data_IF_798822520422
#
_entry.id   IF_798822520422
#
_cell.length_a   1.000
_cell.length_b   1.000
_cell.length_c   1.000
_cell.angle_alpha   90.00
_cell.angle_beta   90.00
_cell.angle_gamma   90.00
#
_symmetry.space_group_name_H-M   'P 1'
#
loop_
_entity.id
_entity.type
_entity.pdbx_description
1 polymer ?
#
# COMPACT_ATOMS: atom_id res chain seq x y z
N UNK A 1 -6.29 -16.42 18.98
CA UNK A 1 -5.58 -14.84 19.37
C UNK A 1 -6.81 -14.16 19.86
N UNK A 2 -6.46 -12.87 21.18
CA UNK A 2 -7.57 -12.36 21.66
C UNK A 2 -6.84 -10.65 21.87
N UNK A 3 -8.07 -9.98 21.44
CA UNK A 3 -8.02 -8.69 21.57
C UNK A 3 -7.52 -7.25 22.52
N UNK A 4 -6.39 -6.23 21.86
CA UNK A 4 -6.98 -5.33 22.46
C UNK A 4 -6.45 -3.77 21.58
N UNK A 5 -7.53 -2.81 21.98
CA UNK A 5 -7.04 -1.44 20.91
C UNK A 5 -7.18 -0.23 22.17
N UNK A 6 -5.97 0.55 21.74
CA UNK A 6 -5.19 1.39 23.05
C UNK A 6 -6.09 2.70 21.83
N UNK A 7 -7.22 3.45 22.70
CA UNK A 7 -7.50 4.69 22.53
C UNK A 7 -7.37 6.02 23.20
N UNK A 8 -7.46 7.33 23.49
CA UNK A 8 -7.51 8.18 22.60
C UNK A 8 -6.78 8.93 21.59
N UNK A 9 -7.52 10.13 20.69
CA UNK A 9 -6.72 11.24 19.93
C UNK A 9 -5.86 11.00 19.18
N UNK A 10 -6.02 10.59 17.35
CA UNK A 10 -5.70 11.41 16.79
C UNK A 10 -6.20 10.41 15.32
N UNK A 11 -6.49 10.69 14.28
CA UNK A 11 -7.08 10.38 12.82
C UNK A 11 -6.89 9.33 12.77
N UNK A 12 -7.79 8.17 12.77
CA UNK A 12 -7.61 6.48 12.30
C UNK A 12 -7.90 7.09 10.66
N UNK A 13 -6.62 6.74 10.30
CA UNK A 13 -6.82 6.78 8.71
C UNK A 13 -6.38 5.66 8.52
N UNK A 14 -7.23 5.32 7.13
CA UNK A 14 -6.98 3.42 6.96
C UNK A 14 -6.01 2.90 6.73
N UNK A 15 -4.93 3.37 6.60
CA UNK A 15 -3.59 2.66 6.57
C UNK A 15 -2.72 2.58 7.70
N UNK A 16 -1.89 1.81 8.57
CA UNK A 16 -2.29 0.28 8.19
C UNK A 16 -3.47 0.23 9.75
N UNK A 17 -3.86 1.32 10.14
CA UNK A 17 -5.08 0.74 11.83
C UNK A 17 -6.12 0.25 11.18
N UNK A 18 -6.95 0.47 10.10
CA UNK A 18 -8.49 0.09 9.26
C UNK A 18 -7.78 -1.29 8.61
N UNK A 19 -6.88 -2.42 8.49
CA UNK A 19 -6.19 -3.50 8.20
C UNK A 19 -6.39 -4.18 9.26
N UNK A 20 -6.07 -4.02 10.86
CA UNK A 20 -6.18 -4.72 11.80
C UNK A 20 -7.30 -5.36 12.02
N UNK A 21 -7.09 -6.93 11.98
CA UNK A 21 -8.18 -7.57 12.04
C UNK A 21 -8.26 -8.86 11.40
N UNK A 22 -9.09 -9.96 11.38
CA UNK A 22 -9.19 -11.37 10.60
C UNK A 22 -8.75 -11.20 9.44
N UNK A 23 -7.73 -11.82 9.13
CA UNK A 23 -7.50 -12.33 7.28
C UNK A 23 -6.59 -10.98 7.08
N UNK A 24 -6.00 -10.06 7.85
CA UNK A 24 -5.12 -9.41 7.62
C UNK A 24 -4.17 -9.20 8.68
N UNK A 25 -4.06 -7.88 9.32
CA UNK A 25 -2.81 -7.36 10.27
C UNK A 25 -3.31 -7.96 11.41
N UNK A 26 -2.40 -8.81 12.32
CA UNK A 26 -2.69 -8.85 13.79
C UNK A 26 -2.57 -7.37 14.62
N UNK A 27 -2.07 -6.17 14.49
CA UNK A 27 -1.26 -4.96 14.65
C UNK A 27 -0.39 -4.26 13.60
N UNK A 28 -0.63 -2.77 14.05
CA UNK A 28 -0.45 -1.83 13.49
C UNK A 28 0.40 -1.03 14.35
N UNK A 29 1.68 -0.41 14.03
CA UNK A 29 2.35 0.86 14.46
C UNK A 29 2.36 2.30 14.24
N UNK A 30 1.17 2.77 15.13
CA UNK A 30 1.09 4.42 14.35
C UNK A 30 2.23 5.29 14.68
N UNK A 31 3.10 5.56 13.58
CA UNK A 31 4.10 6.77 14.40
C UNK A 31 3.25 8.21 14.56
N UNK A 32 4.12 9.22 14.21
CA UNK A 32 3.47 10.69 13.70
C UNK A 32 3.20 10.81 12.54
N UNK A 33 2.43 11.92 12.18
CA UNK A 33 2.10 12.03 10.65
C UNK A 33 3.40 12.24 9.79
N UNK A 34 3.35 10.98 8.84
CA UNK A 34 4.67 10.74 8.14
C UNK A 34 5.54 10.39 8.44
N UNK A 35 5.78 10.09 9.80
CA UNK A 35 7.03 9.38 10.20
C UNK A 35 7.07 8.23 10.90
N UNK A 36 8.00 7.37 10.72
CA UNK A 36 8.02 5.80 11.32
C UNK A 36 8.04 6.04 12.43
N UNK A 37 6.96 5.06 12.89
CA UNK A 37 7.27 4.55 14.37
C UNK A 37 8.17 4.48 15.31
N UNK A 38 8.43 4.40 16.20
CA UNK A 38 10.06 3.93 16.83
C UNK A 38 10.27 2.68 16.57
N UNK A 39 11.31 2.08 17.19
CA UNK A 39 11.65 0.21 16.68
C UNK A 39 10.93 -0.08 18.76
N UNK A 40 10.95 0.77 19.69
CA UNK A 40 10.57 -0.03 20.66
C UNK A 40 8.66 -0.19 20.89
N UNK A 41 7.85 0.44 20.41
CA UNK A 41 7.23 0.59 19.80
C UNK A 41 6.28 -0.60 18.82
N UNK A 42 7.34 -0.81 17.43
CA UNK A 42 7.41 -2.23 17.11
C UNK A 42 7.44 -3.15 17.83
N UNK A 43 8.79 -3.84 18.39
CA UNK A 43 9.13 -4.48 19.23
C UNK A 43 7.72 -4.91 20.56
N UNK A 44 7.04 -3.73 21.23
CA UNK A 44 6.03 -3.84 21.70
C UNK A 44 5.08 -5.09 21.18
N UNK A 45 4.68 -4.33 19.96
CA UNK A 45 3.42 -5.04 19.40
C UNK A 45 3.96 -6.54 18.96
N UNK A 46 5.26 -6.44 18.24
CA UNK A 46 5.66 -8.13 18.05
C UNK A 46 5.65 -8.55 19.14
N UNK A 47 6.06 -8.72 20.35
CA UNK A 47 5.73 -9.18 21.27
C UNK A 47 4.05 -9.32 21.82
N UNK A 48 3.87 -8.37 21.59
CA UNK A 48 1.96 -8.94 21.86
C UNK A 48 1.63 -9.96 20.87
N UNK A 49 1.82 -9.74 19.28
CA UNK A 49 0.96 -10.60 18.77
C UNK A 49 1.46 -11.64 18.76
N UNK A 50 3.04 -12.29 19.04
CA UNK A 50 3.61 -13.40 19.03
C UNK A 50 2.98 -14.86 19.54
N UNK A 51 2.12 -15.15 18.60
CA UNK A 51 1.26 -16.35 18.64
C UNK A 51 2.67 -17.70 19.10
N UNK A 52 4.12 -17.69 19.04
CA UNK A 52 5.01 -18.86 19.38
C UNK A 52 5.17 -19.46 18.10
N UNK A 53 4.99 -18.92 16.49
CA UNK A 53 4.84 -19.31 15.43
C UNK A 53 5.53 -18.61 14.45
N UNK A 54 6.88 -17.39 14.83
CA UNK A 54 7.36 -16.38 14.55
C UNK A 54 6.30 -15.24 14.17
N UNK A 55 6.53 -14.13 13.47
CA UNK A 55 5.99 -13.01 13.38
C UNK A 55 6.60 -12.08 11.99
N UNK A 56 5.81 -12.26 10.92
CA UNK A 56 6.22 -11.05 9.70
C UNK A 56 5.97 -9.62 9.68
N UNK A 57 6.64 -9.31 9.31
CA UNK A 57 7.20 -7.78 9.49
C UNK A 57 6.77 -7.06 8.18
N UNK A 58 5.59 -6.59 7.58
CA UNK A 58 5.59 -6.02 6.40
C UNK A 58 6.02 -4.61 6.22
N UNK A 59 6.89 -3.43 5.88
CA UNK A 59 7.80 -2.68 5.68
C UNK A 59 7.68 -1.69 4.49
N UNK A 60 7.03 -0.64 4.11
CA UNK A 60 6.94 -0.19 3.41
C UNK A 60 8.41 0.57 3.10
N UNK A 61 8.76 0.62 1.46
CA UNK A 61 10.28 0.69 1.66
C UNK A 61 10.28 2.49 1.82
N UNK A 62 10.86 2.81 3.42
CA UNK A 62 11.21 4.25 3.68
C UNK A 62 11.81 3.88 4.47
N UNK A 63 13.51 4.80 3.91
CA UNK A 63 14.55 5.00 4.77
C UNK A 63 14.47 4.83 6.44
N UNK A 64 13.40 5.54 7.11
CA UNK A 64 13.13 5.86 8.52
C UNK A 64 12.38 4.42 8.59
N UNK A 65 11.83 3.83 8.12
CA UNK A 65 10.82 2.90 8.33
C UNK A 65 11.69 1.24 8.13
N UNK A 66 12.36 1.04 7.28
CA UNK A 66 13.71 0.16 7.31
C UNK A 66 14.52 0.05 8.41
N UNK A 67 14.71 1.26 8.47
CA UNK A 67 16.05 1.19 9.60
C UNK A 67 14.98 1.12 10.75
N UNK A 68 14.08 1.51 11.41
CA UNK A 68 13.49 1.31 12.09
C UNK A 68 12.87 -0.15 12.75
N UNK A 69 12.16 -0.89 11.63
CA UNK A 69 11.76 -1.97 11.75
C UNK A 69 12.74 -3.27 11.68
N UNK A 70 13.97 -2.89 10.80
CA UNK A 70 15.54 -3.86 10.68
C UNK A 70 15.62 -4.03 12.19
N UNK A 71 15.63 -2.80 13.30
CA UNK A 71 16.25 -2.87 14.69
C UNK A 71 15.15 -3.27 15.57
N UNK A 72 13.90 -2.96 15.15
CA UNK A 72 12.75 -3.69 16.09
C UNK A 72 13.12 -5.14 16.26
N UNK A 73 13.29 -5.63 14.28
CA UNK A 73 13.70 -7.06 14.35
C UNK A 73 14.65 -7.64 15.17
N UNK A 74 16.10 -7.16 14.94
CA UNK A 74 17.14 -7.36 16.17
C UNK A 74 16.74 -7.54 17.49
N UNK A 75 15.83 -6.53 17.97
CA UNK A 75 15.79 -6.77 19.12
C UNK A 75 14.86 -7.53 19.96
N UNK A 76 13.89 -7.92 18.64
CA UNK A 76 13.05 -9.08 19.13
C UNK A 76 13.37 -10.52 18.95
N UNK A 77 14.39 -10.43 18.07
CA UNK A 77 15.51 -11.83 18.04
C UNK A 77 16.27 -12.08 19.31
N UNK A 78 17.10 -10.72 19.94
CA UNK A 78 17.49 -11.09 21.32
C UNK A 78 16.63 -11.65 22.58
N UNK A 79 15.30 -11.19 22.36
CA UNK A 79 14.26 -11.86 22.79
C UNK A 79 13.87 -13.74 22.50
N UNK A 80 14.18 -13.77 21.17
CA UNK A 80 13.96 -15.49 21.07
C UNK A 80 12.75 -15.71 20.48
N UNK A 81 12.07 -14.25 19.75
CA UNK A 81 11.09 -14.36 18.58
C UNK A 81 11.71 -14.27 17.16
N UNK A 82 11.22 -15.44 16.68
CA UNK A 82 11.32 -15.51 15.49
C UNK A 82 11.10 -14.18 14.07
N UNK A 83 11.50 -13.66 13.61
CA UNK A 83 10.92 -12.32 12.83
C UNK A 83 11.58 -12.73 11.61
N UNK A 84 10.39 -12.48 10.02
CA UNK A 84 10.51 -12.40 9.52
C UNK A 84 10.18 -10.99 8.57
N UNK A 85 11.21 -10.27 7.93
CA UNK A 85 10.86 -9.55 7.26
C UNK A 85 10.73 -8.97 5.67
N UNK A 86 9.69 -8.36 5.18
CA UNK A 86 9.48 -8.27 4.02
C UNK A 86 8.94 -6.80 3.90
N UNK A 87 10.21 -6.19 2.75
CA UNK A 87 9.51 -4.74 2.27
C UNK A 87 9.41 -4.66 1.35
N UNK A 88 8.09 -3.96 1.08
CA UNK A 88 7.41 -3.58 -0.16
C UNK A 88 8.00 -2.47 -1.03
N UNK A 89 8.54 -2.32 -2.42
CA UNK A 89 9.08 -1.24 -2.84
C UNK A 89 8.22 -1.39 -4.70
N UNK A 90 7.07 -1.13 -4.76
CA UNK A 90 6.20 -0.89 -5.74
C UNK A 90 6.05 0.16 -6.77
N UNK A 91 6.58 0.98 -6.08
CA UNK A 91 6.10 2.49 -6.76
C UNK A 91 7.46 2.75 -7.95
N UNK A 92 7.20 2.44 -9.56
CA UNK A 92 7.47 2.64 -10.60
C UNK A 92 7.97 4.20 -11.17
N UNK A 93 7.75 5.47 -10.03
CA UNK A 93 7.41 6.73 -10.46
C UNK A 93 9.40 6.93 -10.04
N UNK A 94 9.74 5.73 -9.43
CA UNK A 94 11.12 6.17 -8.22
C UNK A 94 12.01 4.83 -8.69
N UNK A 95 13.01 5.08 -8.96
CA UNK A 95 14.34 4.53 -8.52
C UNK A 95 15.49 5.16 -7.41
N UNK A 96 15.22 6.32 -6.94
CA UNK A 96 16.00 6.80 -6.17
C UNK A 96 14.83 7.92 -5.67
N UNK A 97 15.08 8.63 -4.31
CA UNK A 97 14.17 9.73 -3.73
C UNK A 97 15.00 10.44 -2.51
N UNK A 98 14.47 11.36 -1.73
CA UNK A 98 14.01 11.95 -0.57
C UNK A 98 14.96 11.43 0.23
N UNK A 99 13.99 10.12 0.16
CA UNK A 99 13.21 9.34 1.84
C UNK A 99 13.63 7.77 1.55
N UNK A 100 14.04 7.29 0.39
CA UNK A 100 14.06 6.03 0.05
C UNK A 100 15.27 5.79 -1.05
N UNK A 101 15.77 4.58 -0.85
CA UNK A 101 16.96 4.28 -1.63
C UNK A 101 16.25 3.28 -2.31
N UNK A 102 16.21 3.27 -3.68
CA UNK A 102 14.99 2.32 -4.27
C UNK A 102 13.63 2.76 -4.37
N UNK A 103 12.83 1.98 -5.35
CA UNK A 103 11.14 2.11 -5.05
C UNK A 103 10.89 2.58 -3.79
N UNK A 104 9.73 3.65 -3.86
CA UNK A 104 9.28 3.74 -2.40
C UNK A 104 8.07 2.53 -2.38
N UNK A 105 7.55 2.43 -1.09
CA UNK A 105 6.40 0.95 -0.92
C UNK A 105 5.11 1.71 -0.59
N UNK A 106 4.11 1.20 -1.55
CA UNK A 106 2.71 2.16 -1.71
C UNK A 106 1.93 1.27 -1.53
N UNK A 107 0.91 1.53 -2.82
CA UNK A 107 -0.30 0.40 -2.39
C UNK A 107 -0.10 -0.84 -2.88
N UNK A 108 0.99 -1.45 -3.36
CA UNK A 108 1.06 -3.03 -2.76
C UNK A 108 0.78 -3.27 -1.78
N UNK A 109 1.53 -2.61 -0.75
CA UNK A 109 1.41 -2.82 0.57
C UNK A 109 -0.11 -3.12 1.30
N UNK A 110 -0.91 -2.73 0.73
CA UNK A 110 -2.51 -2.75 1.02
C UNK A 110 -3.03 -4.56 0.59
N UNK A 111 -2.42 -4.39 -0.72
CA UNK A 111 -3.07 -5.70 -1.55
C UNK A 111 -2.28 -6.63 -0.82
N UNK A 112 -1.08 -7.09 -0.59
CA UNK A 112 -0.04 -7.43 0.16
C UNK A 112 -0.86 -8.16 1.49
N UNK A 113 -0.90 -7.20 2.42
CA UNK A 113 -1.66 -7.33 3.95
C UNK A 113 -3.16 -8.32 3.67
N UNK A 114 -3.51 -8.25 2.95
CA UNK A 114 -4.97 -8.90 2.36
C UNK A 114 -4.49 -10.39 1.68
N UNK A 115 -4.13 -10.12 0.78
CA UNK A 115 -3.48 -11.61 0.42
C UNK A 115 -2.22 -12.62 1.37
N UNK A 116 -1.32 -12.24 2.21
CA UNK A 116 -0.33 -12.69 3.39
C UNK A 116 -1.89 -12.91 4.34
N UNK A 117 -2.31 -12.48 4.47
CA UNK A 117 -3.50 -12.47 5.85
C UNK A 117 -4.08 -13.27 5.67
N UNK A 118 -4.69 -13.42 4.43
CA UNK A 118 -5.69 -14.68 4.26
C UNK A 118 -4.96 -16.03 4.35
N UNK A 119 -3.97 -16.08 3.55
CA UNK A 119 -2.88 -17.52 3.76
C UNK A 119 -2.54 -17.91 5.02
N UNK A 120 -1.82 -16.36 6.30
CA UNK A 120 -1.81 -16.62 7.43
C UNK A 120 -2.69 -17.70 7.74
N UNK A 121 -4.13 -17.48 8.18
CA UNK A 121 -5.15 -17.67 8.45
C UNK A 121 -5.12 -19.62 8.70
N UNK A 122 -4.58 -19.94 7.07
CA UNK A 122 -4.34 -21.53 6.98
C UNK A 122 -3.39 -22.09 8.10
N UNK A 123 -2.82 -21.38 9.18
CA UNK A 123 -1.65 -21.89 10.06
C UNK A 123 -0.76 -21.82 9.36
N UNK A 124 -0.17 -21.30 8.13
CA UNK A 124 1.06 -21.49 7.24
C UNK A 124 2.08 -21.08 8.45
N UNK A 125 3.77 -21.71 7.94
CA UNK A 125 4.86 -21.51 8.63
C UNK A 125 5.51 -20.25 8.50
N UNK A 126 5.98 -19.66 9.23
CA UNK A 126 6.51 -17.87 8.90
C UNK A 126 7.53 -18.06 7.49
N UNK A 127 8.43 -18.76 7.22
CA UNK A 127 9.33 -19.07 6.01
C UNK A 127 8.12 -18.68 4.74
N UNK A 128 7.08 -19.82 4.47
CA UNK A 128 6.11 -19.49 3.90
C UNK A 128 5.42 -18.76 3.47
N UNK A 129 4.67 -18.40 4.73
CA UNK A 129 4.31 -16.96 5.02
C UNK A 129 4.58 -15.60 4.30
N UNK A 130 5.96 -15.58 4.91
CA UNK A 130 7.63 -14.64 3.69
C UNK A 130 7.34 -14.56 2.68
N UNK A 131 7.58 -16.11 1.97
CA UNK A 131 7.94 -16.00 0.59
C UNK A 131 6.84 -15.22 -0.47
N UNK A 132 5.27 -15.40 0.07
CA UNK A 132 4.16 -15.13 -0.14
C UNK A 132 4.08 -13.61 -0.29
N UNK A 133 4.74 -13.03 0.38
CA UNK A 133 4.86 -11.61 0.96
C UNK A 133 5.51 -11.10 0.11
N UNK A 134 7.00 -11.78 -0.35
CA UNK A 134 7.60 -11.57 -1.12
C UNK A 134 6.89 -11.59 -2.71
N UNK A 135 6.37 -12.73 -3.02
CA UNK A 135 5.87 -13.15 -4.58
C UNK A 135 5.05 -11.84 -4.50
N UNK A 136 3.91 -11.50 -3.87
CA UNK A 136 2.78 -10.13 -4.26
C UNK A 136 3.73 -9.10 -4.70
N UNK A 137 4.75 -8.77 -3.88
CA UNK A 137 5.54 -7.78 -3.79
C UNK A 137 6.10 -7.80 -5.41
N UNK A 138 6.80 -8.81 -5.86
CA UNK A 138 7.34 -8.82 -6.96
C UNK A 138 6.39 -8.49 -7.76
N UNK A 139 5.18 -9.25 -7.90
CA UNK A 139 4.24 -9.05 -8.86
C UNK A 139 3.28 -7.85 -9.27
N UNK A 140 3.50 -6.94 -8.16
CA UNK A 140 2.94 -5.73 -7.81
C UNK A 140 3.30 -4.59 -8.43
N UNK A 141 2.92 -3.50 -9.01
CA UNK A 141 3.51 -2.18 -8.95
C UNK A 141 2.26 -1.12 -8.73
N UNK A 142 2.65 0.32 -8.66
CA UNK A 142 1.93 0.85 -8.38
C UNK A 142 2.34 2.15 -8.66
N UNK A 143 1.37 3.42 -9.17
CA UNK A 143 1.91 4.50 -9.66
C UNK A 143 0.97 5.67 -9.15
N UNK A 144 1.18 6.77 -8.78
CA UNK A 144 0.31 7.66 -8.23
C UNK A 144 0.26 9.20 -9.13
N UNK A 145 -0.48 10.47 -8.63
CA UNK A 145 -0.78 11.42 -9.63
C UNK A 145 -1.53 12.43 -8.28
N UNK A 146 -1.27 13.93 -8.14
CA UNK A 146 -1.79 14.52 -7.23
C UNK A 146 -2.48 16.27 -8.42
N UNK A 147 -3.52 16.45 -7.68
CA UNK A 147 -3.97 17.50 -8.24
C UNK A 147 -3.80 18.99 -7.21
N UNK A 148 -3.82 18.36 -5.96
CA UNK A 148 -3.22 19.48 -4.71
C UNK A 148 -1.93 19.20 -4.28
N UNK A 149 -1.66 19.23 -3.37
CA UNK A 149 -0.64 19.14 -1.79
C UNK A 149 -1.29 18.32 -1.14
N UNK A 150 -0.66 18.20 -0.46
CA UNK A 150 -1.15 18.08 1.54
C UNK A 150 -0.70 19.27 2.20
N UNK A 151 -1.04 19.32 3.42
CA UNK A 151 -0.68 20.26 4.72
C UNK A 151 -0.19 19.65 5.70
N UNK A 152 0.90 19.31 5.91
CA UNK A 152 1.17 18.25 6.91
C UNK A 152 1.15 19.65 8.68
N UNK A 153 0.20 18.59 9.20
CA UNK A 153 -0.30 20.02 10.67
C UNK A 153 0.59 20.68 11.52
N UNK A 154 1.99 19.93 11.48
CA UNK A 154 2.75 20.79 12.57
C UNK A 154 3.28 21.83 11.65
N UNK A 155 3.54 21.78 10.22
CA UNK A 155 3.76 22.69 9.12
C UNK A 155 3.51 23.99 8.77
N UNK A 156 1.62 23.48 8.97
CA UNK A 156 1.07 24.49 8.56
C UNK A 156 0.64 25.59 7.16
N UNK A 157 1.62 24.77 6.23
CA UNK A 157 1.23 24.79 5.01
C UNK A 157 1.23 23.65 4.20
N UNK A 158 1.02 23.92 2.76
CA UNK A 158 1.52 22.88 1.43
C UNK A 158 2.70 22.00 1.46
N UNK A 159 2.86 20.80 1.33
CA UNK A 159 4.90 20.23 1.26
C UNK A 159 5.25 20.92 -0.23
N UNK A 160 4.20 20.95 -1.31
CA UNK A 160 4.53 21.56 -2.05
C UNK A 160 3.93 22.62 -2.86
N UNK A 161 3.73 23.41 -4.13
CA UNK A 161 2.71 24.10 -4.73
C UNK A 161 2.75 23.75 -6.18
N UNK A 162 1.34 23.50 -6.26
CA UNK A 162 1.05 23.38 -8.25
C UNK A 162 -0.06 24.50 -8.62
N UNK A 163 0.41 24.74 -9.51
CA UNK A 163 -0.62 25.54 -10.17
C UNK A 163 -1.72 25.36 -10.58
N UNK A 164 -3.22 25.74 -10.94
CA UNK A 164 -4.80 25.65 -11.28
C UNK A 164 -4.96 24.59 -11.86
N UNK A 165 -3.72 25.08 -12.96
CA UNK A 165 -4.08 24.37 -14.06
C UNK A 165 -2.82 22.73 -14.22
N UNK A 166 -2.15 22.87 -13.18
CA UNK A 166 -1.08 21.76 -13.39
C UNK A 166 -1.64 20.70 -12.56
N UNK A 167 -0.84 19.45 -12.70
CA UNK A 167 -1.06 18.44 -11.72
C UNK A 167 0.53 17.93 -11.52
N UNK A 168 0.79 17.15 -10.41
CA UNK A 168 2.21 16.60 -10.13
C UNK A 168 1.88 14.77 -10.69
N UNK A 169 2.78 14.18 -11.31
CA UNK A 169 2.75 12.75 -12.12
C UNK A 169 4.17 11.98 -11.37
N UNK A 170 3.63 11.17 -9.90
CA UNK A 170 4.82 9.82 -9.37
C UNK A 170 4.88 10.92 -7.97
N UNK A 171 3.63 11.16 -7.92
CA UNK A 171 4.13 11.54 -6.15
C UNK A 171 3.84 10.01 -5.32
N UNK A 172 4.45 10.57 -3.92
CA UNK A 172 4.55 9.64 -3.11
C UNK A 172 3.16 9.86 -1.56
N UNK A 173 3.26 8.90 -0.77
CA UNK A 173 2.06 8.78 0.03
C UNK A 173 2.60 9.62 1.45
N UNK A 174 3.59 10.72 1.42
CA UNK A 174 4.19 11.35 2.51
C UNK A 174 4.27 12.90 2.26
N UNK A 175 3.42 13.48 1.53
CA UNK A 175 3.39 14.34 0.88
C UNK A 175 4.97 14.71 -0.30
N UNK A 176 5.50 14.06 -0.38
CA UNK A 176 7.04 14.06 -1.67
C UNK A 176 5.78 14.91 -2.52
N UNK A 177 7.10 15.71 -3.43
CA UNK A 177 6.69 15.87 -4.58
C UNK A 177 6.92 14.39 -5.72
N UNK A 178 6.03 14.98 -6.58
CA UNK A 178 6.32 13.77 -7.71
C UNK A 178 7.43 13.68 -8.92
N UNK A 179 7.21 13.06 -9.78
CA UNK A 179 8.70 13.67 -10.97
C UNK A 179 8.59 14.52 -11.84
N UNK A 180 7.41 14.82 -12.20
CA UNK A 180 7.33 15.53 -12.95
C UNK A 180 5.69 16.38 -13.03
N UNK A 181 5.91 18.10 -13.18
CA UNK A 181 4.47 18.96 -13.27
C UNK A 181 4.11 18.51 -14.48
N UNK A 182 3.47 18.21 -14.94
CA UNK A 182 2.36 18.35 -16.43
C UNK A 182 0.84 19.20 -16.16
N UNK A 183 0.16 19.95 -17.15
CA UNK A 183 -1.02 20.74 -17.56
C UNK A 183 -2.05 19.21 -16.95
N UNK A 184 -3.05 19.93 -16.84
CA UNK A 184 -4.34 18.97 -16.48
C UNK A 184 -4.84 18.37 -17.61
N UNK A 185 -5.01 17.46 -17.34
CA UNK A 185 -5.16 16.12 -18.35
C UNK A 185 -6.77 15.98 -18.20
N UNK A 186 -6.98 15.00 -18.92
CA UNK A 186 -8.07 14.11 -18.95
C UNK A 186 -7.95 13.33 -18.12
N UNK A 187 -9.20 12.55 -17.28
CA UNK A 187 -9.03 11.35 -16.15
C UNK A 187 -8.13 10.10 -16.96
N UNK A 188 -9.26 10.21 -18.14
CA UNK A 188 -8.24 9.14 -19.61
C UNK A 188 -6.88 9.19 -19.59
N UNK A 189 -6.52 9.94 -19.67
CA UNK A 189 -5.01 10.73 -19.95
C UNK A 189 -4.24 10.39 -18.59
N UNK A 190 -5.28 10.65 -17.91
CA UNK A 190 -4.72 10.64 -16.19
C UNK A 190 -4.29 9.01 -16.13
N UNK A 191 -5.08 8.07 -16.18
CA UNK A 191 -5.14 6.81 -16.34
C UNK A 191 -4.44 6.35 -17.34
N UNK A 192 -3.99 6.37 -17.93
CA UNK A 192 -3.21 6.03 -19.37
C UNK A 192 -1.52 6.40 -18.75
N UNK A 193 -0.92 7.84 -18.34
CA UNK A 193 0.25 8.14 -17.70
C UNK A 193 0.32 7.12 -16.34
N UNK A 194 -0.46 7.16 -15.59
CA UNK A 194 -0.17 5.96 -14.85
C UNK A 194 -0.31 4.35 -15.05
N UNK A 195 -1.11 3.94 -15.70
CA UNK A 195 -1.01 2.44 -15.97
C UNK A 195 -0.43 2.49 -17.07
N UNK A 196 0.32 3.36 -17.97
CA UNK A 196 1.22 2.22 -18.49
C UNK A 196 3.08 2.16 -18.47
N UNK A 197 3.20 3.32 -17.13
CA UNK A 197 4.55 2.68 -16.97
C UNK A 197 3.98 1.47 -15.82
N UNK A 198 3.20 1.15 -15.30
CA UNK A 198 2.80 -0.59 -14.45
C UNK A 198 2.80 -1.49 -14.80
N UNK A 199 2.42 -1.28 -16.27
CA UNK A 199 1.89 -2.36 -17.83
C UNK A 199 3.47 -2.78 -17.76
N UNK A 200 3.94 -2.07 -18.36
CA UNK A 200 5.66 -2.13 -19.22
C UNK A 200 6.53 -2.90 -17.75
N UNK A 201 6.30 -2.26 -16.71
CA UNK A 201 7.28 -2.57 -15.57
C UNK A 201 7.25 -4.25 -15.17
N UNK A 202 6.16 -4.46 -14.67
CA UNK A 202 5.39 -5.67 -14.71
C UNK A 202 5.67 -6.76 -16.32
N UNK A 203 5.79 -6.23 -17.34
CA UNK A 203 5.47 -6.96 -18.33
C UNK A 203 4.67 -7.79 -18.77
N UNK A 204 3.46 -7.03 -18.52
CA UNK A 204 2.09 -7.85 -18.45
C UNK A 204 1.59 -8.27 -19.97
N UNK A 205 0.87 -9.58 -20.22
CA UNK A 205 1.09 -9.91 -21.39
C UNK A 205 -0.99 -9.87 -21.34
N UNK A 206 -0.93 -9.93 -23.17
CA UNK A 206 -2.24 -10.25 -23.49
C UNK A 206 -3.05 -11.78 -22.61
N UNK A 207 -3.75 -11.90 -22.39
CA UNK A 207 -4.53 -13.09 -21.93
C UNK A 207 -4.40 -13.24 -20.47
N UNK A 208 -3.38 -12.29 -19.91
CA UNK A 208 -3.02 -12.20 -18.00
C UNK A 208 -4.48 -11.31 -17.52
N UNK A 209 -4.36 -11.59 -15.84
CA UNK A 209 -5.60 -11.90 -15.47
C UNK A 209 -4.82 -10.32 -13.91
N UNK A 210 -5.06 -9.67 -13.65
CA UNK A 210 -4.57 -8.14 -12.51
C UNK A 210 -5.30 -8.42 -11.90
N UNK A 211 -5.31 -8.51 -10.33
CA UNK A 211 -6.13 -7.49 -8.89
C UNK A 211 -5.43 -5.92 -9.23
N UNK A 212 -6.63 -5.12 -9.77
CA UNK A 212 -6.71 -3.44 -9.74
C UNK A 212 -6.99 -2.61 -8.64
N UNK A 213 -6.34 -1.76 -8.10
CA UNK A 213 -6.93 -1.00 -7.11
C UNK A 213 -6.82 0.29 -7.34
N UNK A 214 -7.84 1.15 -7.50
CA UNK A 214 -7.79 2.58 -7.89
C UNK A 214 -8.12 3.20 -6.27
N UNK A 215 -7.21 3.81 -5.86
CA UNK A 215 -6.29 4.59 -4.78
C UNK A 215 -7.01 6.34 -4.67
N UNK A 216 -7.63 6.63 -3.82
CA UNK A 216 -7.57 7.87 -3.71
C UNK A 216 -6.61 8.29 -2.85
N UNK A 217 -5.86 10.01 -2.91
CA UNK A 217 -5.07 10.20 -2.08
C UNK A 217 -6.01 10.79 -0.71
N UNK A 218 -7.22 10.46 -0.78
CA UNK A 218 -8.32 11.54 0.68
C UNK A 218 -8.76 12.69 -0.41
N UNK A 219 -8.32 13.67 -0.53
CA UNK A 219 -8.97 14.75 -1.32
C UNK A 219 -10.25 14.61 -2.40
N UNK A 220 -10.27 13.16 -3.11
CA UNK A 220 -10.84 12.66 -4.49
C UNK A 220 -11.82 12.16 -4.14
N UNK A 221 -12.80 12.82 -4.96
CA UNK A 221 -14.47 12.59 -4.45
C UNK A 221 -14.63 10.57 -5.29
N UNK A 222 -15.20 9.81 -4.59
CA UNK A 222 -15.34 8.27 -5.12
C UNK A 222 -15.91 8.29 -6.79
N UNK A 223 -16.68 8.91 -7.02
CA UNK A 223 -17.24 9.05 -7.94
C UNK A 223 -15.79 9.20 -9.37
N UNK A 224 -15.23 10.00 -8.99
CA UNK A 224 -14.22 10.36 -9.49
C UNK A 224 -13.15 9.27 -9.89
N UNK A 225 -12.94 8.62 -8.77
CA UNK A 225 -12.20 7.14 -8.80
C UNK A 225 -12.58 6.21 -9.88
N UNK A 226 -14.03 5.98 -9.81
CA UNK A 226 -14.69 5.39 -10.78
C UNK A 226 -14.65 5.83 -12.06
N UNK A 227 -14.25 6.97 -12.55
CA UNK A 227 -14.16 7.32 -13.28
C UNK A 227 -12.68 6.85 -14.14
N UNK A 228 -12.10 6.75 -13.72
CA UNK A 228 -10.52 6.73 -13.56
C UNK A 228 -10.76 5.05 -13.78
N UNK A 229 -10.90 4.65 -13.14
CA UNK A 229 -11.32 2.48 -12.83
C UNK A 229 -12.14 2.07 -14.26
N UNK A 230 -12.88 3.10 -14.65
CA UNK A 230 -13.56 3.02 -16.03
C UNK A 230 -12.33 3.27 -17.11
N UNK A 231 -11.54 4.04 -17.15
CA UNK A 231 -10.47 4.72 -17.85
C UNK A 231 -9.60 3.33 -18.21
N UNK A 232 -9.14 3.34 -17.05
CA UNK A 232 -7.97 1.84 -16.49
C UNK A 232 -8.76 0.77 -17.14
N UNK A 233 -9.74 0.25 -16.95
CA UNK A 233 -10.64 -0.85 -18.01
C UNK A 233 -10.53 -1.49 -19.19
N UNK A 234 -10.74 0.21 -19.63
CA UNK A 234 -11.04 0.33 -21.10
C UNK A 234 -9.27 -0.24 -21.71
N UNK A 235 -8.23 0.85 -20.96
CA UNK A 235 -7.04 0.43 -21.19
C UNK A 235 -6.27 -0.96 -21.32
N UNK A 236 -6.55 -1.37 -20.08
CA UNK A 236 -6.16 -3.28 -19.78
C UNK A 236 -6.49 -3.78 -21.06
N UNK A 237 -8.61 -3.50 -20.90
CA UNK A 237 -9.05 -4.40 -22.17
C UNK A 237 -8.43 -4.15 -23.29
N UNK A 238 -7.98 -3.12 -23.95
CA UNK A 238 -7.52 -2.74 -25.44
C UNK A 238 -6.06 -3.58 -25.66
N UNK A 239 -5.64 -4.16 -24.17
CA UNK A 239 -4.63 -5.22 -24.13
C UNK A 239 -4.49 -6.66 -24.01
N UNK A 240 -5.61 -6.78 -24.44
CA UNK A 240 -6.49 -7.49 -23.60
C UNK A 240 -5.75 -8.54 -22.32
N UNK A 241 -5.47 -7.97 -21.24
CA UNK A 241 -5.41 -8.12 -20.06
C UNK A 241 -6.73 -7.93 -18.93
N UNK A 242 -7.59 -8.42 -18.57
CA UNK A 242 -8.17 -8.53 -17.72
C UNK A 242 -8.09 -8.75 -15.85
N UNK A 243 -9.35 -7.46 -15.64
CA UNK A 243 -9.49 -7.02 -14.05
C UNK A 243 -10.36 -8.11 -13.12
N UNK A 244 -9.41 -9.13 -12.84
CA UNK A 244 -10.24 -10.53 -12.18
C UNK A 244 -10.65 -9.69 -11.07
N UNK A 245 -9.76 -8.91 -10.26
CA UNK A 245 -10.66 -8.50 -8.69
C UNK A 245 -10.09 -6.93 -8.67
N UNK A 246 -11.02 -6.17 -8.17
CA UNK A 246 -10.79 -4.80 -8.00
C UNK A 246 -11.12 -4.17 -6.29
N UNK A 247 -10.71 -2.82 -6.02
CA UNK A 247 -10.88 -2.17 -5.44
C UNK A 247 -11.17 -1.11 -5.69
N UNK A 248 -11.75 0.33 -5.26
CA UNK A 248 -11.81 1.25 -5.71
C UNK A 248 -12.20 1.96 -4.48
N UNK A 249 -11.30 3.23 -3.64
CA UNK A 249 -11.74 3.98 -3.18
C UNK A 249 -10.87 4.57 -2.09
N UNK A 250 -10.83 4.64 -0.79
CA UNK A 250 -9.35 5.69 -0.31
C UNK A 250 -8.83 4.39 0.61
N UNK A 251 -7.93 3.52 0.43
CA UNK A 251 -7.22 2.40 1.31
C UNK A 251 -5.48 2.72 1.79
N UNK A 252 -5.03 4.12 0.89
CA UNK A 252 -3.81 4.35 1.26
C UNK A 252 -3.84 6.38 1.21
N UNK A 253 -3.97 7.04 1.68
CA UNK A 253 -3.89 8.55 1.82
C UNK A 253 -2.68 9.19 2.29
N UNK A 254 -2.74 10.79 1.33
CA UNK A 254 -1.68 11.20 2.18
C UNK A 254 -2.61 12.53 2.62
N UNK A 255 -3.22 12.37 3.73
CA UNK A 255 -4.25 13.61 4.36
C UNK A 255 -4.98 13.81 3.30
N UNK A 256 -5.60 15.43 2.81
CA UNK A 256 -6.46 15.38 2.38
C UNK A 256 -5.91 15.92 0.68
N UNK A 257 -4.93 15.56 0.16
CA UNK A 257 -4.37 15.65 -1.00
C UNK A 257 -5.56 14.79 -1.88
N UNK A 258 -5.71 15.74 -3.03
CA UNK A 258 -6.70 15.18 -4.03
C UNK A 258 -5.75 15.10 -5.05
N UNK A 259 -5.73 13.46 -5.60
CA UNK A 259 -5.06 12.78 -6.33
C UNK A 259 -5.34 11.42 -6.20
N UNK A 260 -5.17 10.40 -7.03
CA UNK A 260 -5.07 9.49 -7.61
C UNK A 260 -3.97 7.96 -7.41
N UNK A 261 -4.02 6.86 -6.95
CA UNK A 261 -2.98 6.39 -7.37
C UNK A 261 -4.14 4.48 -8.23
N UNK A 262 -2.88 4.28 -9.21
CA UNK A 262 -3.73 2.31 -9.54
C UNK A 262 -2.24 2.03 -9.07
N UNK A 263 -2.60 0.67 -8.97
CA UNK A 263 -1.88 -0.32 -7.94
C UNK A 263 -2.35 -1.89 -9.03
N UNK A 264 -1.35 -2.11 -9.93
CA UNK A 264 -1.56 -3.46 -10.16
C UNK A 264 -0.92 -5.10 -10.03
N UNK A 265 -1.73 -5.81 -9.77
CA UNK A 265 -0.61 -7.06 -9.12
C UNK A 265 -0.83 -8.26 -9.88
N UNK A 266 -0.20 -8.77 -10.67
CA UNK A 266 -0.62 -10.13 -11.72
C UNK A 266 -1.14 -10.83 -10.75
N UNK A 267 -2.31 -11.63 -11.15
CA UNK A 267 -2.65 -12.65 -10.28
C UNK A 267 -2.56 -14.37 -11.36
N UNK A 268 -2.30 -14.84 -10.25
CA UNK A 268 -2.55 -16.80 -10.44
C UNK A 268 -3.53 -17.03 -9.80
N UNK A 269 -3.70 -18.15 -9.22
CA UNK A 269 -4.95 -19.28 -8.90
C UNK A 269 -4.21 -19.17 -7.22
N UNK A 270 -3.21 -19.09 -7.14
CA UNK A 270 -2.84 -19.02 -5.41
C UNK A 270 -3.03 -17.47 -4.87
N UNK A 271 -2.56 -16.69 -5.63
CA UNK A 271 -3.16 -15.03 -5.11
C UNK A 271 -4.43 -14.95 -5.52
N UNK A 272 -5.60 -15.46 -6.30
CA UNK A 272 -6.65 -15.26 -6.35
C UNK A 272 -7.39 -15.76 -5.08
N UNK A 273 -7.23 -17.01 -5.00
CA UNK A 273 -7.86 -18.00 -3.72
C UNK A 273 -7.59 -17.01 -2.59
N UNK A 274 -6.24 -16.59 -1.98
CA UNK A 274 -6.29 -15.70 -0.70
C UNK A 274 -7.01 -14.12 -0.83
N UNK A 275 -6.82 -14.04 -2.29
CA UNK A 275 -7.41 -12.24 -2.30
C UNK A 275 -8.91 -12.71 -2.10
N UNK A 276 -9.55 -13.54 -1.89
CA UNK A 276 -10.75 -13.90 -1.75
C UNK A 276 -10.95 -15.02 -0.62
N UNK A 277 -10.02 -14.67 -0.22
CA UNK A 277 -10.14 -15.67 1.72
C UNK A 277 -11.04 -14.23 2.49
N UNK A 278 -11.94 -15.12 3.20
CA UNK A 278 -12.61 -13.97 4.43
C UNK A 278 -11.96 -12.92 4.77
N UNK A 279 -12.27 -11.61 5.21
CA UNK A 279 -11.63 -10.53 6.12
C UNK A 279 -12.50 -10.03 7.12
N UNK A 280 -11.87 -9.40 8.09
CA UNK A 280 -12.97 -8.49 8.90
C UNK A 280 -12.14 -7.77 9.73
N UNK A 281 -11.74 -6.67 8.72
CA UNK A 281 -11.05 -5.31 9.26
C UNK A 281 -12.03 -4.13 9.32
N UNK A 282 -12.02 -3.12 10.07
CA UNK A 282 -12.53 -1.97 9.52
C UNK A 282 -13.08 -1.55 8.16
N UNK A 283 -11.72 -1.35 7.65
CA UNK A 283 -11.27 -1.00 6.55
C UNK A 283 -11.73 -2.03 5.25
N UNK A 284 -11.80 -3.26 5.19
CA UNK A 284 -11.69 -4.46 4.16
C UNK A 284 -12.85 -5.54 4.96
N UNK A 285 -13.93 -6.08 4.58
CA UNK A 285 -15.06 -6.95 5.25
C UNK A 285 -15.60 -7.79 3.87
N UNK A 286 -15.40 -8.85 3.62
CA UNK A 286 -16.48 -9.81 2.87
C UNK A 286 -15.80 -11.39 3.35
N UNK A 287 -16.94 -12.05 3.43
CA UNK A 287 -16.57 -13.80 3.30
C UNK A 287 -16.79 -14.63 4.78
N UNK A 288 -17.66 -13.43 5.41
CA UNK A 288 -18.57 -14.01 6.86
C UNK A 288 -19.64 -13.70 6.64
#
# INVERSE_FOLDING_TARGET
>A
MKKLINKPEDVVKEMHGGFVGFGMLDAACPGAVFTSPVPDQMLAATRAVNGGTGVLHIVKNYTGDVLNFEMAAELAAADGIDVASVVTNDDVAVQDSLYTAGRRGVGVTVLLEKIVGGFTETGAPLDRVAALARKVNEQGRSMGMALTSCTVPTAGKPTFELGEDEMEIGIGIHGEPGRRRVKLASAAEIAEMLASPIVEDLGLKSGEQVLAMVNGMGGTPLIELYVVFDALNRILGAKNISIARSLVGNYITSLEMAGCSITLVRLDDELTKYWDAPVHTPALRWGL
#
